data_IF_902489577865
#
_entry.id   IF_902489577865
#
_cell.length_a   1.000
_cell.length_b   1.000
_cell.length_c   1.000
_cell.angle_alpha   90.00
_cell.angle_beta   90.00
_cell.angle_gamma   90.00
#
_symmetry.space_group_name_H-M   'P 1'
#
loop_
_entity.id
_entity.type
_entity.pdbx_description
1 polymer ?
#
# COMPACT_ATOMS: atom_id res chain seq x y z
N UNK A 1 17.31 -51.54 -23.08
CA UNK A 1 17.46 -50.34 -23.72
C UNK A 1 15.98 -49.53 -22.80
N UNK A 2 15.94 -48.59 -22.46
CA UNK A 2 15.15 -47.55 -21.57
C UNK A 2 14.69 -46.37 -22.63
N UNK A 3 13.05 -46.12 -22.98
CA UNK A 3 12.95 -45.70 -23.78
C UNK A 3 13.01 -44.50 -23.48
N UNK A 4 13.02 -43.26 -23.33
CA UNK A 4 13.25 -42.06 -23.21
C UNK A 4 11.42 -41.91 -23.00
N UNK A 5 10.94 -41.24 -21.57
CA UNK A 5 9.74 -40.90 -21.39
C UNK A 5 9.31 -39.42 -22.20
N UNK A 6 8.87 -39.57 -23.50
CA UNK A 6 8.37 -37.99 -23.70
C UNK A 6 7.07 -37.61 -23.37
N UNK A 7 6.97 -36.72 -22.63
CA UNK A 7 5.20 -36.28 -22.35
C UNK A 7 4.38 -35.76 -23.18
N UNK A 8 3.41 -36.50 -23.71
CA UNK A 8 2.66 -35.71 -24.44
C UNK A 8 1.92 -34.28 -24.46
N UNK A 9 2.35 -33.97 -23.39
CA UNK A 9 1.39 -32.66 -23.01
C UNK A 9 2.60 -31.54 -23.77
N UNK A 10 1.83 -30.77 -24.14
CA UNK A 10 2.92 -29.76 -24.93
C UNK A 10 3.30 -28.14 -24.18
N UNK A 11 4.93 -28.75 -24.12
CA UNK A 11 5.32 -27.33 -23.58
C UNK A 11 5.45 -26.24 -23.69
N UNK A 12 4.27 -25.67 -22.94
CA UNK A 12 4.00 -24.22 -23.07
C UNK A 12 4.71 -23.12 -22.41
N UNK A 13 5.39 -22.15 -23.28
CA UNK A 13 5.99 -20.98 -22.55
C UNK A 13 5.24 -20.08 -21.53
N UNK A 14 5.81 -20.26 -20.51
CA UNK A 14 4.58 -19.38 -19.54
C UNK A 14 4.88 -18.08 -19.87
N UNK A 15 3.67 -17.75 -20.26
CA UNK A 15 3.59 -16.13 -20.54
C UNK A 15 2.79 -15.06 -19.03
N UNK A 16 3.29 -13.64 -19.15
CA UNK A 16 3.06 -13.03 -18.59
C UNK A 16 1.73 -13.11 -17.88
N UNK A 17 0.54 -13.58 -18.92
CA UNK A 17 -0.51 -13.85 -18.44
C UNK A 17 -0.85 -14.57 -17.77
N UNK A 18 -0.18 -15.89 -17.89
CA UNK A 18 -0.55 -17.14 -16.82
C UNK A 18 -0.20 -16.45 -15.30
N UNK A 19 1.17 -15.56 -15.20
CA UNK A 19 2.01 -15.99 -14.18
C UNK A 19 0.41 -14.67 -13.36
N UNK A 20 -0.02 -13.32 -14.16
CA UNK A 20 -0.54 -12.66 -13.51
C UNK A 20 -2.05 -13.41 -13.41
N UNK A 21 -2.85 -14.66 -14.14
CA UNK A 21 -3.98 -15.10 -13.69
C UNK A 21 -3.62 -15.72 -12.36
N UNK A 22 -2.37 -16.80 -12.14
CA UNK A 22 -1.84 -17.02 -11.14
C UNK A 22 -1.99 -16.58 -9.57
N UNK A 23 -1.42 -15.41 -9.54
CA UNK A 23 -1.55 -14.33 -8.33
C UNK A 23 -2.96 -14.03 -8.37
N UNK A 24 -3.69 -13.71 -9.39
CA UNK A 24 -4.97 -13.29 -8.83
C UNK A 24 -5.88 -14.20 -8.11
N UNK A 25 -5.07 -15.28 -8.30
CA UNK A 25 -6.00 -16.83 -7.76
C UNK A 25 -5.59 -16.98 -6.62
N UNK A 26 -4.24 -16.54 -5.98
CA UNK A 26 -3.86 -16.80 -4.80
C UNK A 26 -4.18 -15.60 -4.31
N UNK A 27 -4.19 -14.67 -4.79
CA UNK A 27 -4.71 -13.51 -3.83
C UNK A 27 -6.37 -13.58 -3.14
N UNK A 28 -6.70 -14.31 -4.21
CA UNK A 28 -8.36 -14.25 -3.74
C UNK A 28 -8.07 -15.37 -2.99
N UNK A 29 -7.72 -16.45 -3.00
CA UNK A 29 -7.78 -17.75 -2.45
C UNK A 29 -6.93 -17.53 -0.40
N UNK A 30 -6.38 -16.85 -0.43
CA UNK A 30 -6.00 -16.37 1.19
C UNK A 30 -6.95 -15.55 1.79
N UNK A 31 -7.30 -16.51 3.01
CA UNK A 31 -8.28 -15.61 3.36
C UNK A 31 -7.48 -14.46 4.51
N UNK A 32 -6.22 -14.53 4.73
CA UNK A 32 -5.79 -13.59 4.96
C UNK A 32 -5.63 -12.20 4.33
N UNK A 33 -5.83 -12.42 2.93
CA UNK A 33 -5.91 -11.42 2.27
C UNK A 33 -7.32 -10.81 2.27
N UNK A 34 -8.24 -11.82 2.42
CA UNK A 34 -10.00 -10.91 2.91
C UNK A 34 -9.85 -10.26 3.92
N UNK A 35 -9.44 -10.54 5.32
CA UNK A 35 -9.40 -10.36 6.35
C UNK A 35 -8.42 -8.84 6.61
N UNK A 36 -7.10 -9.01 5.97
CA UNK A 36 -6.78 -7.50 6.34
C UNK A 36 -7.37 -6.61 5.29
N UNK A 37 -8.01 -6.57 4.12
CA UNK A 37 -8.39 -5.83 3.41
C UNK A 37 -9.79 -5.32 4.03
N UNK A 38 -10.38 -6.32 4.35
CA UNK A 38 -12.01 -5.97 5.32
C UNK A 38 -11.02 -4.76 6.63
N UNK A 39 -10.39 -5.53 7.05
CA UNK A 39 -9.93 -4.73 8.51
C UNK A 39 -9.08 -2.98 8.00
N UNK A 40 -8.56 -3.18 6.62
CA UNK A 40 -8.01 -1.97 6.11
C UNK A 40 -9.44 -1.17 5.86
N UNK A 41 -10.45 -1.67 5.45
CA UNK A 41 -11.62 -0.66 4.76
C UNK A 41 -12.25 -0.45 6.10
N UNK A 42 -12.37 -1.03 7.26
CA UNK A 42 -12.62 -1.46 8.90
C UNK A 42 -12.15 0.15 9.50
N UNK A 43 -11.32 0.28 9.25
CA UNK A 43 -10.44 0.92 9.97
C UNK A 43 -10.23 2.82 9.40
N UNK A 44 -10.36 2.57 7.84
CA UNK A 44 -10.20 4.06 7.53
C UNK A 44 -11.79 4.19 7.10
N UNK A 45 -13.21 3.72 6.52
CA UNK A 45 -14.42 3.94 7.11
C UNK A 45 -14.93 3.93 8.65
N UNK A 46 -14.40 2.85 9.39
CA UNK A 46 -15.32 2.78 10.47
C UNK A 46 -14.18 4.22 11.66
N UNK A 47 -13.56 4.06 11.56
CA UNK A 47 -12.69 5.48 12.31
C UNK A 47 -12.83 7.13 11.84
N UNK A 48 -12.95 6.88 10.47
CA UNK A 48 -13.50 7.64 10.01
C UNK A 48 -14.73 8.41 10.02
N UNK A 49 -15.33 7.44 9.57
CA UNK A 49 -16.55 7.69 9.73
C UNK A 49 -17.36 8.30 11.14
N UNK A 50 -16.89 7.39 12.35
CA UNK A 50 -16.86 7.97 13.81
C UNK A 50 -16.45 8.95 14.13
N UNK A 51 -15.69 10.09 13.41
CA UNK A 51 -14.82 11.26 13.46
C UNK A 51 -15.67 11.87 12.89
N UNK A 52 -16.45 11.71 11.64
CA UNK A 52 -17.06 12.46 10.65
C UNK A 52 -18.86 12.73 11.96
N UNK A 53 -19.15 11.18 12.54
CA UNK A 53 -20.01 11.21 13.25
C UNK A 53 -20.19 12.28 14.70
N UNK A 54 -18.71 12.40 15.10
CA UNK A 54 -18.87 12.99 16.38
C UNK A 54 -17.99 14.75 16.25
N UNK A 55 -17.74 14.81 14.63
CA UNK A 55 -18.17 16.64 14.43
C UNK A 55 -19.34 17.12 13.90
N UNK A 56 -20.34 15.93 13.61
CA UNK A 56 -21.82 16.55 13.21
C UNK A 56 -22.17 17.33 14.05
N UNK A 57 -23.06 18.40 13.76
CA UNK A 57 -23.54 20.10 15.05
C UNK A 57 -21.84 20.73 15.15
N UNK A 58 -20.97 20.28 15.42
CA UNK A 58 -19.79 20.99 15.64
C UNK A 58 -19.37 21.91 14.58
N UNK A 59 -19.12 21.07 13.59
CA UNK A 59 -18.51 21.47 11.88
C UNK A 59 -19.06 22.71 11.70
N UNK A 60 -18.29 23.71 10.70
CA UNK A 60 -18.23 25.47 10.46
C UNK A 60 -18.06 25.40 9.35
N UNK A 61 -18.62 26.12 8.72
CA UNK A 61 -18.47 26.28 6.75
C UNK A 61 -16.89 27.07 6.77
N UNK A 62 -16.51 26.08 6.00
CA UNK A 62 -15.51 25.93 5.74
C UNK A 62 -14.14 24.61 6.14
N UNK A 63 -14.85 23.96 7.35
CA UNK A 63 -13.78 23.37 7.97
C UNK A 63 -13.85 21.82 6.71
N UNK A 64 -12.41 21.37 7.01
CA UNK A 64 -11.72 20.30 5.70
C UNK A 64 -12.39 19.31 6.60
N UNK A 65 -13.77 18.49 5.75
CA UNK A 65 -14.55 17.10 5.91
C UNK A 65 -13.45 16.19 5.48
N UNK A 66 -12.51 16.26 4.35
CA UNK A 66 -11.55 14.95 4.02
C UNK A 66 -10.34 14.58 5.12
N UNK A 67 -9.99 15.71 6.13
CA UNK A 67 -8.87 15.69 6.97
C UNK A 67 -9.37 14.73 8.34
N UNK A 68 -11.09 14.45 8.10
CA UNK A 68 -11.63 13.97 9.61
C UNK A 68 -10.93 12.64 9.69
N UNK A 69 -10.87 12.26 7.94
CA UNK A 69 -10.13 10.91 7.92
C UNK A 69 -9.33 10.09 7.81
N UNK A 70 -8.20 11.18 8.10
CA UNK A 70 -6.97 10.91 8.20
C UNK A 70 -6.44 10.17 9.18
N UNK A 71 -7.18 9.98 10.36
CA UNK A 71 -7.10 9.35 11.51
C UNK A 71 -7.42 7.76 11.54
N UNK A 72 -8.33 7.81 10.64
CA UNK A 72 -8.36 6.28 10.19
C UNK A 72 -8.21 6.00 9.39
N UNK A 73 -7.38 6.90 8.27
CA UNK A 73 -6.06 5.98 7.05
C UNK A 73 -4.86 6.10 7.60
N UNK A 74 -4.34 6.50 8.99
CA UNK A 74 -3.47 6.45 9.33
C UNK A 74 -3.43 4.77 10.40
N UNK A 75 -4.47 3.97 10.65
CA UNK A 75 -4.21 2.84 11.24
C UNK A 75 -4.57 1.77 9.92
N UNK A 76 -5.51 2.44 9.13
CA UNK A 76 -5.47 1.48 7.61
C UNK A 76 -4.51 1.03 7.06
N UNK A 77 -3.55 1.86 7.07
CA UNK A 77 -2.30 1.73 6.05
C UNK A 77 -1.32 0.71 6.45
N UNK A 78 -1.96 0.50 8.28
CA UNK A 78 -0.90 -0.69 8.75
C UNK A 78 -1.35 -2.38 8.37
N UNK A 79 -2.47 -2.31 8.39
CA UNK A 79 -3.21 -3.39 7.32
C UNK A 79 -2.80 -3.44 6.34
N UNK A 80 -3.02 -2.83 5.11
CA UNK A 80 -1.71 -2.85 3.92
C UNK A 80 -0.24 -3.22 3.87
N UNK A 81 0.57 -2.35 4.89
CA UNK A 81 2.02 -2.76 5.43
C UNK A 81 2.18 -4.23 5.84
N UNK A 82 1.40 -4.94 6.38
CA UNK A 82 1.05 -6.04 6.88
C UNK A 82 0.78 -7.00 5.56
N UNK A 83 -0.53 -7.25 4.52
CA UNK A 83 -0.77 -7.17 3.70
C UNK A 83 0.74 -7.56 2.78
N UNK A 84 0.92 -6.45 2.56
CA UNK A 84 2.15 -6.42 0.96
C UNK A 84 3.44 -7.03 1.75
N UNK A 85 3.92 -6.91 3.45
CA UNK A 85 4.84 -8.60 3.36
C UNK A 85 4.50 -9.77 3.34
N UNK A 86 2.91 -9.84 4.07
CA UNK A 86 2.66 -11.00 4.10
C UNK A 86 2.46 -11.93 2.58
N UNK A 87 2.26 -11.21 1.84
CA UNK A 87 2.16 -11.13 0.39
C UNK A 87 3.30 -12.34 -0.45
N UNK A 88 4.35 -11.66 0.20
CA UNK A 88 5.49 -12.19 -0.40
C UNK A 88 6.22 -13.31 1.07
N UNK A 89 6.52 -12.67 1.77
CA UNK A 89 7.00 -13.50 3.32
C UNK A 89 6.40 -14.95 3.16
N UNK A 90 4.56 -15.30 2.93
CA UNK A 90 4.03 -16.19 3.54
C UNK A 90 4.64 -17.39 2.31
N UNK A 91 5.08 -17.33 1.23
CA UNK A 91 5.76 -18.05 -0.05
C UNK A 91 7.11 -18.42 0.12
N UNK A 92 7.90 -17.97 1.26
CA UNK A 92 9.53 -18.20 1.97
C UNK A 92 8.74 -19.03 3.33
N UNK A 93 8.16 -19.22 3.87
CA UNK A 93 7.10 -19.71 5.22
C UNK A 93 7.00 -20.96 4.71
N UNK A 94 6.14 -20.97 3.55
CA UNK A 94 5.41 -22.36 3.20
C UNK A 94 7.06 -23.37 2.43
N UNK A 95 7.84 -22.78 1.46
CA UNK A 95 8.74 -23.56 0.93
C UNK A 95 8.08 -23.04 -0.79
N UNK A 96 6.87 -22.93 -0.80
CA UNK A 96 6.37 -22.66 -2.02
C UNK A 96 6.97 -21.58 -2.72
N UNK A 97 8.51 -21.02 -2.72
CA UNK A 97 8.66 -20.12 -3.19
C UNK A 97 9.35 -20.68 -4.84
N UNK A 98 10.01 -22.65 -3.87
CA UNK A 98 11.02 -23.57 -4.62
C UNK A 98 10.30 -23.87 -6.06
N UNK A 99 8.86 -24.46 -5.10
CA UNK A 99 7.97 -24.84 -6.67
C UNK A 99 7.18 -24.10 -8.17
N UNK A 100 7.23 -22.88 -7.03
CA UNK A 100 6.92 -21.46 -7.66
C UNK A 100 8.20 -20.99 -9.32
N UNK A 101 9.58 -20.88 -8.49
CA UNK A 101 11.07 -20.73 -9.40
C UNK A 101 10.84 -22.08 -9.81
N UNK A 102 10.98 -23.10 -9.93
CA UNK A 102 10.46 -24.66 -10.99
C UNK A 102 10.05 -24.10 -12.18
N UNK A 103 8.41 -23.75 -11.81
CA UNK A 103 7.72 -23.85 -13.06
C UNK A 103 7.68 -22.36 -13.84
N UNK A 104 8.28 -21.47 -13.10
CA UNK A 104 8.87 -19.94 -13.48
C UNK A 104 10.00 -19.70 -13.58
N UNK A 105 11.28 -20.11 -14.32
CA UNK A 105 12.41 -19.55 -14.04
C UNK A 105 12.99 -18.44 -14.45
N UNK A 106 12.32 -17.35 -14.69
CA UNK A 106 12.34 -16.26 -15.14
C UNK A 106 11.79 -15.09 -13.60
N UNK A 107 12.49 -15.14 -12.46
CA UNK A 107 12.27 -14.91 -11.65
C UNK A 107 11.69 -13.03 -11.28
N UNK A 108 12.17 -12.55 -12.36
CA UNK A 108 11.73 -11.44 -12.43
C UNK A 108 10.27 -10.94 -13.14
N UNK A 109 9.77 -12.01 -13.93
CA UNK A 109 8.46 -11.92 -14.34
C UNK A 109 7.37 -12.16 -13.10
N UNK A 110 7.81 -13.25 -12.43
CA UNK A 110 7.13 -13.72 -11.17
C UNK A 110 6.79 -12.80 -10.59
N UNK A 111 7.96 -11.60 -9.78
CA UNK A 111 8.10 -10.58 -9.07
C UNK A 111 7.02 -9.47 -9.66
N UNK A 112 7.28 -9.47 -11.06
CA UNK A 112 6.64 -8.54 -11.54
C UNK A 112 4.85 -8.99 -11.78
N UNK A 113 4.49 -9.84 -12.07
CA UNK A 113 3.26 -10.09 -12.06
C UNK A 113 2.89 -9.74 -10.66
N UNK A 114 3.24 -10.42 -9.79
CA UNK A 114 2.86 -10.33 -8.17
C UNK A 114 2.64 -8.93 -7.58
N UNK A 115 3.59 -7.56 -7.93
CA UNK A 115 3.86 -6.47 -7.62
C UNK A 115 2.52 -5.92 -8.72
N UNK A 116 2.07 -6.25 -9.77
CA UNK A 116 1.48 -5.62 -10.71
C UNK A 116 -0.16 -5.90 -10.21
N UNK A 117 -0.35 -7.43 -9.58
CA UNK A 117 -1.68 -7.87 -9.20
C UNK A 117 -2.24 -6.82 -7.91
N UNK A 118 -0.54 -7.63 -6.98
CA UNK A 118 -0.83 -6.10 -5.37
C UNK A 118 -1.19 -5.45 -5.78
N UNK A 119 -0.69 -4.04 -6.33
CA UNK A 119 -1.00 -2.84 -6.88
C UNK A 119 -2.45 -2.50 -7.52
N UNK A 120 -2.75 -3.23 -8.13
CA UNK A 120 -4.05 -3.31 -9.30
C UNK A 120 -4.96 -3.57 -7.65
N UNK A 121 -5.09 -4.22 -7.42
CA UNK A 121 -5.94 -4.60 -6.52
C UNK A 121 -6.16 -3.56 -4.80
N UNK A 122 -4.93 -2.94 -4.44
CA UNK A 122 -4.77 -2.51 -3.17
C UNK A 122 -4.89 -1.38 -3.63
N UNK A 123 -4.75 -0.41 -4.96
CA UNK A 123 -5.22 0.67 -5.29
C UNK A 123 -6.45 0.68 -5.98
N UNK A 124 -7.07 -0.91 -6.23
CA UNK A 124 -9.03 -0.27 -6.76
C UNK A 124 -9.30 -0.17 -5.01
N UNK A 125 -9.54 -1.78 -4.52
CA UNK A 125 -9.85 -1.11 -2.87
C UNK A 125 -9.62 0.11 -1.81
N UNK A 126 -8.70 0.46 -2.16
CA UNK A 126 -7.86 1.63 -1.56
C UNK A 126 -8.76 2.87 -1.66
N UNK A 127 -8.73 3.23 -3.19
CA UNK A 127 -9.62 4.00 -3.92
C UNK A 127 -11.23 3.76 -3.59
N UNK A 128 -11.32 2.59 -3.42
CA UNK A 128 -13.01 2.44 -3.37
C UNK A 128 -13.03 2.72 -1.85
N UNK A 129 -12.24 2.59 -1.06
CA UNK A 129 -12.64 2.72 0.35
C UNK A 129 -12.28 4.02 1.06
N UNK A 130 -11.53 4.84 0.49
CA UNK A 130 -11.15 6.35 0.62
C UNK A 130 -12.46 7.16 -0.06
N UNK A 131 -13.23 6.67 -1.20
CA UNK A 131 -14.29 6.86 -1.77
C UNK A 131 -15.86 7.15 -0.92
N UNK A 132 -15.77 6.14 -0.65
CA UNK A 132 -16.81 5.50 0.67
C UNK A 132 -16.63 6.21 1.89
N UNK A 133 -15.77 6.67 2.09
CA UNK A 133 -15.63 7.63 3.45
C UNK A 133 -15.55 9.14 3.06
N UNK A 134 -15.52 9.46 2.02
CA UNK A 134 -15.37 10.94 1.32
C UNK A 134 -17.46 11.13 1.28
N UNK A 135 -17.49 10.19 0.23
CA UNK A 135 -19.07 9.79 0.68
C UNK A 135 -19.95 9.81 1.69
N UNK A 136 -19.69 9.61 2.71
CA UNK A 136 -20.14 9.54 4.05
C UNK A 136 -20.00 10.90 4.22
N UNK A 137 -18.79 11.39 4.76
CA UNK A 137 -18.18 12.56 5.11
C UNK A 137 -19.34 13.44 4.39
N UNK A 138 -19.29 13.87 2.75
CA UNK A 138 -20.47 14.64 1.89
C UNK A 138 -21.91 14.79 2.74
N UNK A 139 -21.93 13.50 2.72
CA UNK A 139 -23.45 13.18 2.92
C UNK A 139 -23.99 13.54 4.23
N UNK A 140 -22.94 13.37 5.37
CA UNK A 140 -23.54 13.65 6.73
C UNK A 140 -23.23 14.67 7.09
N UNK A 141 -21.98 15.98 6.62
CA UNK A 141 -21.05 17.27 6.85
C UNK A 141 -21.43 18.08 5.86
N UNK A 142 -21.34 17.96 4.13
CA UNK A 142 -21.32 18.80 3.23
C UNK A 142 -22.25 19.54 3.38
N UNK A 143 -23.37 19.28 3.62
CA UNK A 143 -24.24 20.68 3.93
C UNK A 143 -24.30 22.15 5.18
N UNK A 144 -23.48 21.66 6.49
CA UNK A 144 -22.83 22.41 6.85
C UNK A 144 -21.07 23.48 6.49
N UNK A 145 -20.50 22.50 6.35
CA UNK A 145 -19.44 22.24 6.21
C UNK A 145 -18.84 23.03 4.54
N UNK A 146 -20.17 22.89 3.54
CA UNK A 146 -19.62 23.25 2.02
C UNK A 146 -18.91 21.83 1.81
N UNK A 147 -19.23 21.82 0.44
CA UNK A 147 -18.30 20.61 -0.39
C UNK A 147 -17.00 21.05 -0.74
N UNK A 148 -16.52 20.45 -0.09
CA UNK A 148 -14.66 20.76 -0.95
C UNK A 148 -14.83 20.58 -2.79
N UNK A 149 -13.50 21.60 -3.07
CA UNK A 149 -13.28 21.43 -4.49
C UNK A 149 -12.90 19.99 -5.07
N UNK A 150 -13.95 19.55 -6.72
CA UNK A 150 -13.67 18.42 -7.18
C UNK A 150 -11.91 17.89 -6.66
N UNK A 151 -11.23 19.26 -7.00
CA UNK A 151 -9.73 18.59 -7.27
C UNK A 151 -8.92 17.56 -5.97
N UNK A 152 -9.90 18.52 -4.76
CA UNK A 152 -9.51 17.79 -3.31
C UNK A 152 -9.93 16.47 -2.76
N UNK A 153 -11.17 16.56 -3.74
CA UNK A 153 -12.14 14.96 -3.38
C UNK A 153 -10.72 14.25 -4.24
N UNK A 154 -10.65 14.63 -5.61
CA UNK A 154 -9.39 13.61 -6.57
C UNK A 154 -8.41 13.44 -5.84
N UNK A 155 -7.78 14.52 -5.24
CA UNK A 155 -6.78 14.40 -4.62
C UNK A 155 -6.98 13.31 -3.52
N UNK A 156 -7.75 13.13 -2.20
CA UNK A 156 -7.82 12.26 -1.66
C UNK A 156 -8.32 11.44 -1.86
N UNK A 157 -9.37 10.58 -2.70
CA UNK A 157 -9.66 9.36 -2.94
C UNK A 157 -8.71 9.39 -3.71
N UNK A 158 -7.91 9.50 -4.92
CA UNK A 158 -7.18 8.93 -5.78
C UNK A 158 -5.63 8.83 -5.31
N UNK A 159 -5.35 9.55 -4.73
CA UNK A 159 -3.79 9.94 -3.90
C UNK A 159 -3.86 8.84 -2.64
N UNK A 160 -4.84 8.75 -2.16
CA UNK A 160 -5.03 8.09 -1.06
C UNK A 160 -4.86 6.79 -1.78
N UNK A 161 -5.58 6.01 -2.30
CA UNK A 161 -5.92 4.95 -3.15
C UNK A 161 -4.28 4.51 -3.62
N UNK A 162 -4.34 5.60 -4.20
CA UNK A 162 -2.26 5.38 -4.41
C UNK A 162 -0.81 5.40 -3.78
N UNK A 163 -1.14 6.11 -3.12
CA UNK A 163 -0.15 6.12 -1.62
C UNK A 163 -0.94 4.60 -0.95
N UNK A 164 -2.01 4.13 -0.58
CA UNK A 164 -1.79 2.71 -0.31
C UNK A 164 -1.23 1.44 -1.01
N UNK A 165 -1.31 2.09 -2.60
CA UNK A 165 -0.82 0.79 -2.90
C UNK A 165 0.67 1.25 -3.29
N UNK A 166 1.50 2.48 -2.95
CA UNK A 166 2.97 2.59 -3.22
C UNK A 166 3.37 2.26 -1.65
N UNK A 167 3.09 1.72 -0.64
CA UNK A 167 3.24 1.68 0.15
C UNK A 167 3.31 0.53 0.47
N UNK A 168 2.09 -0.64 0.65
CA UNK A 168 2.26 -1.67 -0.07
C UNK A 168 3.26 -2.52 -0.81
N UNK A 169 3.06 -2.11 -1.90
CA UNK A 169 4.63 -2.00 -3.09
C UNK A 169 5.78 -2.05 -2.01
N UNK A 170 6.43 -1.37 -1.42
CA UNK A 170 7.47 -0.69 -0.72
C UNK A 170 7.36 -2.23 0.22
N UNK A 171 6.36 -2.82 0.98
CA UNK A 171 6.77 -3.39 2.29
C UNK A 171 6.48 -4.96 1.55
N UNK A 172 5.80 -5.39 0.52
CA UNK A 172 6.39 -6.09 -0.41
C UNK A 172 7.85 -6.35 -1.04
N UNK A 173 8.28 -5.06 -1.33
CA UNK A 173 9.65 -5.06 -1.64
C UNK A 173 10.75 -5.72 -0.64
N UNK A 174 10.70 -4.76 0.78
CA UNK A 174 10.82 -4.93 2.31
C UNK A 174 10.67 -6.74 2.72
N UNK A 175 9.75 -6.83 2.34
CA UNK A 175 9.68 -8.39 2.74
C UNK A 175 10.43 -9.27 1.76
N UNK A 176 10.46 -8.77 0.28
CA UNK A 176 11.25 -9.74 -0.12
C UNK A 176 12.57 -9.68 0.52
N UNK A 177 12.87 -8.77 0.59
CA UNK A 177 14.74 -8.58 0.91
C UNK A 177 15.04 -8.92 2.50
N UNK A 178 14.07 -9.13 3.50
CA UNK A 178 14.32 -9.41 4.50
C UNK A 178 13.93 -10.78 4.59
N UNK A 179 13.17 -11.57 4.24
CA UNK A 179 12.38 -12.66 4.42
C UNK A 179 12.01 -13.56 5.15
N UNK A 180 11.37 -12.68 6.32
CA UNK A 180 11.16 -12.64 7.55
C UNK A 180 9.98 -11.54 8.19
N UNK A 181 9.05 -12.77 8.40
CA UNK A 181 7.41 -11.38 8.30
C UNK A 181 7.31 -10.49 9.00
N UNK A 182 7.85 -11.12 10.86
CA UNK A 182 7.47 -10.07 11.54
C UNK A 182 8.77 -9.18 11.66
N UNK A 183 10.13 -9.50 11.26
CA UNK A 183 10.98 -8.41 11.57
C UNK A 183 10.25 -7.60 9.91
N UNK A 184 10.62 -7.96 8.93
CA UNK A 184 10.02 -6.79 8.02
C UNK A 184 8.47 -5.80 8.06
N UNK A 185 7.34 -6.61 8.86
CA UNK A 185 6.52 -5.62 9.16
C UNK A 185 7.02 -4.33 10.65
N UNK A 186 7.60 -4.82 11.29
CA UNK A 186 8.50 -4.02 12.07
C UNK A 186 9.37 -2.67 11.70
N UNK A 187 10.15 -3.31 10.90
CA UNK A 187 10.68 -2.46 10.03
C UNK A 187 10.05 -1.32 9.10
N UNK A 188 8.97 -2.06 8.45
CA UNK A 188 7.77 -1.03 7.92
C UNK A 188 7.02 -0.09 8.76
N UNK A 189 6.81 -0.39 9.64
CA UNK A 189 5.98 0.57 10.78
C UNK A 189 7.20 1.15 11.07
N UNK A 190 8.50 0.63 11.88
CA UNK A 190 9.90 1.90 11.88
C UNK A 190 9.46 2.96 10.99
N UNK A 191 9.92 2.27 9.50
CA UNK A 191 9.52 3.24 8.53
C UNK A 191 8.60 4.32 8.32
N UNK A 192 7.87 4.25 8.15
CA UNK A 192 6.48 5.03 8.84
C UNK A 192 6.52 5.95 9.48
N UNK A 193 6.78 5.54 10.93
CA UNK A 193 6.69 6.40 12.34
C UNK A 193 7.85 6.77 12.67
N UNK A 194 9.03 6.22 12.72
CA UNK A 194 10.70 7.01 13.36
C UNK A 194 10.55 7.97 12.42
N UNK A 195 10.85 8.70 11.10
CA UNK A 195 10.75 9.63 10.67
C UNK A 195 10.35 10.78 11.53
N UNK A 196 8.72 10.65 11.93
CA UNK A 196 8.09 11.92 12.53
C UNK A 196 8.80 11.77 14.14
N UNK A 197 9.09 10.90 14.52
CA UNK A 197 9.91 10.70 15.96
C UNK A 197 11.10 11.23 16.09
N UNK A 198 12.04 10.49 14.79
CA UNK A 198 13.71 11.54 14.93
C UNK A 198 13.15 12.78 14.50
N UNK A 199 12.77 13.56 13.48
CA UNK A 199 12.68 14.54 12.94
C UNK A 199 11.68 15.83 14.87
N UNK A 200 10.99 15.28 15.23
CA UNK A 200 11.01 16.30 16.87
C UNK A 200 12.12 16.05 17.52
N UNK A 201 13.04 15.53 17.37
CA UNK A 201 14.57 15.72 18.16
C UNK A 201 16.41 15.87 17.58
N UNK A 202 16.27 15.77 16.09
CA UNK A 202 16.89 16.32 15.70
C UNK A 202 16.98 17.73 15.28
N UNK A 203 16.54 18.86 15.25
CA UNK A 203 16.66 20.26 15.44
C UNK A 203 15.81 20.87 14.30
N UNK A 204 16.19 21.91 13.93
CA UNK A 204 15.11 22.80 13.23
C UNK A 204 14.95 22.10 11.59
N UNK A 205 16.45 22.09 11.21
CA UNK A 205 16.20 22.00 9.74
C UNK A 205 16.01 20.51 9.34
N UNK A 206 17.00 19.58 10.02
CA UNK A 206 16.78 18.19 9.89
C UNK A 206 15.66 18.01 10.49
N UNK A 207 15.04 18.17 11.62
CA UNK A 207 13.71 17.39 11.94
C UNK A 207 12.79 18.18 11.06
N UNK A 208 12.68 19.09 10.49
CA UNK A 208 11.63 19.46 9.22
C UNK A 208 11.85 18.40 7.92
N UNK A 209 12.89 18.34 7.39
CA UNK A 209 12.95 17.46 6.85
C UNK A 209 12.58 15.88 6.79
N UNK A 210 13.17 15.68 7.85
CA UNK A 210 12.17 13.89 8.42
C UNK A 210 11.08 13.79 8.34
N UNK A 211 10.50 15.19 9.42
CA UNK A 211 8.66 15.03 9.07
C UNK A 211 8.57 15.55 7.95
N UNK A 212 8.53 16.25 6.80
CA UNK A 212 8.46 16.83 5.61
C UNK A 212 7.75 15.49 4.75
N UNK A 213 9.20 14.66 4.47
CA UNK A 213 9.23 13.55 3.66
C UNK A 213 9.27 12.29 3.93
N UNK A 214 8.60 12.11 5.72
CA UNK A 214 8.07 10.83 6.06
C UNK A 214 6.35 10.10 5.48
N UNK A 215 6.17 8.80 5.48
CA UNK A 215 5.04 8.46 5.01
C UNK A 215 3.98 9.17 5.58
N UNK A 216 3.39 9.31 6.56
CA UNK A 216 2.40 10.15 7.88
C UNK A 216 2.71 11.43 6.81
N UNK A 217 3.26 12.27 6.82
CA UNK A 217 3.46 13.38 6.10
C UNK A 217 2.94 13.56 4.80
N UNK A 218 3.26 12.42 4.07
CA UNK A 218 2.78 12.75 2.79
C UNK A 218 1.32 11.86 2.79
N UNK A 219 0.81 11.04 3.50
CA UNK A 219 -0.66 10.65 3.66
C UNK A 219 -1.59 11.75 4.19
N UNK A 220 -0.69 12.87 5.02
CA UNK A 220 -1.20 14.07 5.50
C UNK A 220 -1.73 14.96 4.99
N UNK A 221 -0.55 15.50 3.79
CA UNK A 221 -0.93 16.06 2.51
C UNK A 221 -1.60 15.83 1.75
N UNK A 222 -2.26 14.40 1.37
CA UNK A 222 -2.74 14.06 0.21
C UNK A 222 -4.43 14.15 1.11
N UNK A 223 -4.45 13.98 2.41
CA UNK A 223 -6.11 14.49 3.18
C UNK A 223 -6.20 15.92 3.25
N UNK A 224 -4.87 17.03 3.12
CA UNK A 224 -5.11 18.28 2.84
C UNK A 224 -4.50 18.97 4.50
N UNK A 225 -4.16 17.96 5.18
CA UNK A 225 -3.35 18.17 6.60
C UNK A 225 -1.88 18.58 6.21
N UNK A 226 -1.15 18.88 5.09
CA UNK A 226 0.00 19.05 5.07
C UNK A 226 0.66 19.97 5.57
N UNK A 227 1.83 19.80 5.86
CA UNK A 227 2.45 21.13 7.24
C UNK A 227 3.20 22.09 6.34
N UNK A 228 2.99 22.18 4.97
CA UNK A 228 3.42 23.01 4.19
C UNK A 228 1.98 23.28 2.67
N UNK A 229 1.57 24.28 3.19
CA UNK A 229 0.69 24.54 1.89
C UNK A 229 1.06 24.51 0.26
N UNK A 230 2.19 24.82 0.01
CA UNK A 230 2.91 24.95 -1.20
C UNK A 230 3.32 23.47 -1.88
N UNK A 231 3.78 22.96 -0.69
CA UNK A 231 4.33 20.89 -1.07
C UNK A 231 2.67 20.60 -1.71
N UNK A 232 3.03 19.86 -3.10
CA UNK A 232 1.92 19.36 -3.56
C UNK A 232 1.54 17.55 -3.31
N UNK A 233 0.68 17.12 -2.47
CA UNK A 233 0.57 16.11 -1.85
C UNK A 233 1.44 14.69 -2.94
N UNK A 234 0.75 15.18 -4.35
CA UNK A 234 1.94 14.37 -5.75
C UNK A 234 2.78 13.87 -5.25
N UNK A 235 3.43 15.79 -5.21
CA UNK A 235 4.99 15.61 -5.22
C UNK A 235 5.25 14.68 -4.69
N UNK A 236 5.07 14.55 -3.10
CA UNK A 236 5.68 13.78 -2.09
C UNK A 236 5.09 12.30 -2.40
N UNK A 237 3.91 12.04 -2.74
CA UNK A 237 3.95 10.35 -3.44
C UNK A 237 4.69 10.68 -4.55
N UNK A 238 5.17 11.08 -5.21
CA UNK A 238 5.95 10.75 -6.58
C UNK A 238 7.34 10.49 -5.85
N UNK A 239 7.85 11.13 -4.39
CA UNK A 239 9.46 10.98 -4.24
C UNK A 239 9.12 9.43 -3.56
N UNK A 240 7.62 9.21 -2.77
CA UNK A 240 7.71 7.86 -2.47
C UNK A 240 7.48 6.72 -3.25
N UNK A 241 6.90 6.95 -4.49
CA UNK A 241 6.71 6.32 -5.61
C UNK A 241 8.42 5.97 -6.12
N UNK A 242 9.40 7.00 -6.19
CA UNK A 242 10.35 6.68 -6.67
C UNK A 242 11.62 5.94 -5.64
N UNK A 243 10.87 6.34 -4.84
CA UNK A 243 11.82 5.21 -3.64
C UNK A 243 11.06 3.69 -3.55
N UNK A 244 10.31 3.53 -3.96
CA UNK A 244 9.65 2.27 -3.78
C UNK A 244 9.71 1.72 -5.10
N UNK A 245 10.16 2.10 -5.97
CA UNK A 245 10.72 1.92 -7.43
C UNK A 245 12.10 1.26 -7.32
N UNK A 246 13.39 2.33 -6.28
CA UNK A 246 14.50 1.89 -6.50
C UNK A 246 14.29 0.47 -5.50
N UNK A 247 13.92 0.29 -4.29
CA UNK A 247 13.76 -0.32 -3.26
C UNK A 247 13.20 -1.80 -4.13
N UNK A 248 12.34 -1.79 -4.76
CA UNK A 248 11.43 -2.51 -5.76
C UNK A 248 12.42 -2.98 -6.52
N UNK A 249 13.92 -2.24 -7.56
CA UNK A 249 14.92 -2.95 -8.26
C UNK A 249 15.39 -3.52 -7.61
N UNK A 250 16.08 -2.75 -6.43
CA UNK A 250 17.01 -3.83 -5.30
C UNK A 250 16.14 -5.07 -5.35
N UNK A 251 15.15 -5.39 -4.97
CA UNK A 251 14.82 -6.63 -4.35
C UNK A 251 14.70 -7.56 -5.76
N UNK A 252 14.46 -6.81 -7.16
CA UNK A 252 14.50 -7.93 -7.88
C UNK A 252 16.30 -8.60 -8.32
N UNK A 253 17.21 -7.43 -7.92
CA UNK A 253 18.25 -7.58 -8.42
C UNK A 253 18.57 -8.96 -7.39
N UNK A 254 18.40 -8.86 -6.31
CA UNK A 254 18.39 -9.63 -5.00
C UNK A 254 17.89 -10.76 -5.10
N UNK A 255 16.87 -11.38 -5.35
CA UNK A 255 15.91 -12.36 -6.16
C UNK A 255 16.67 -13.35 -7.17
N UNK A 256 17.09 -12.63 -7.96
CA UNK A 256 17.81 -12.76 -9.22
C UNK A 256 18.81 -13.43 -8.68
N UNK A 257 20.08 -12.74 -8.38
CA UNK A 257 21.44 -13.43 -7.93
C UNK A 257 21.51 -14.14 -6.88
N UNK A 258 20.34 -14.38 -5.37
CA UNK A 258 20.22 -15.72 -4.59
C UNK A 258 20.11 -16.52 -5.03
N UNK A 259 20.94 -17.57 -5.31
CA UNK A 259 20.22 -18.98 -5.29
C UNK A 259 19.10 -19.38 -3.76
N UNK A 260 18.23 -20.19 -4.21
CA UNK A 260 17.21 -20.65 -3.36
C UNK A 260 17.28 -22.35 -3.06
#
# INVERSE_FOLDING_TARGET
MAHPYTSPIPVQQARLSHALASEWIKIRSVRSTVWTLALMTCFIVGIGGLAVLFANGRTRQGDDLLGLGFGGFLIGQLAVIALGVLTISSEYGTGMIRTTLTACPQRARMLTAKALVFFGLVFTLGTVTVGLFTLFALVVLGGQAGSPPPEQILRTVVGGGLYLAVIGLMSLAVGALLRHSAGAIAAMIGFVLLPIILGLFAGETLGRYLIRYSPVSISAAIFGEGLDPRTSGWQLLGVLAVLTAVLLAVAYRVVSRRDV
#
